data_IF_802928116237
#
_entry.id   IF_802928116237
#
_cell.length_a   1.000
_cell.length_b   1.000
_cell.length_c   1.000
_cell.angle_alpha   90.00
_cell.angle_beta   90.00
_cell.angle_gamma   90.00
#
_symmetry.space_group_name_H-M   'P 1'
#
loop_
_entity.id
_entity.type
_entity.pdbx_description
1 polymer ?
#
# COMPACT_ATOMS: atom_id res chain seq x y z
N UNK A 1 -13.05 3.82 23.69
CA UNK A 1 -12.39 2.50 24.13
C UNK A 1 -13.32 1.19 23.71
N UNK A 2 -12.62 0.13 22.63
CA UNK A 2 -13.38 -0.79 22.27
C UNK A 2 -13.86 -1.78 24.15
N UNK A 3 -15.10 -1.82 23.77
CA UNK A 3 -15.26 -2.54 25.19
C UNK A 3 -15.30 -4.30 24.99
N UNK A 4 -14.55 -4.75 25.89
CA UNK A 4 -13.46 -5.73 26.05
C UNK A 4 -14.84 -6.78 25.54
N UNK A 5 -16.39 -7.00 25.22
CA UNK A 5 -17.16 -7.73 24.78
C UNK A 5 -17.00 -8.03 23.39
N UNK A 6 -16.12 -7.22 22.39
CA UNK A 6 -16.12 -7.58 20.91
C UNK A 6 -15.39 -8.66 21.16
N UNK A 7 -14.12 -9.81 21.81
CA UNK A 7 -13.36 -10.73 21.41
C UNK A 7 -13.58 -11.18 22.51
N UNK A 8 -13.54 -12.90 22.04
CA UNK A 8 -13.74 -13.73 23.16
C UNK A 8 -12.30 -14.55 22.85
N UNK A 9 -11.94 -15.04 23.89
CA UNK A 9 -10.46 -15.73 24.01
C UNK A 9 -11.07 -17.16 23.40
N UNK A 10 -10.36 -17.35 22.25
CA UNK A 10 -10.31 -18.42 21.39
C UNK A 10 -8.83 -19.80 21.98
N UNK A 11 -9.34 -21.00 22.05
CA UNK A 11 -8.40 -22.08 21.96
C UNK A 11 -7.45 -21.72 20.33
N UNK A 12 -6.41 -21.94 20.54
CA UNK A 12 -5.30 -22.29 19.47
C UNK A 12 -5.96 -23.62 18.70
N UNK A 13 -6.12 -23.34 17.71
CA UNK A 13 -5.74 -24.66 16.89
C UNK A 13 -4.58 -25.58 16.75
N UNK A 14 -4.93 -26.52 16.58
CA UNK A 14 -3.44 -27.61 16.34
C UNK A 14 -2.90 -27.65 15.07
N UNK A 15 -1.81 -27.45 14.86
CA UNK A 15 -1.47 -26.77 13.26
C UNK A 15 -2.03 -28.55 12.43
N UNK A 16 -2.08 -27.88 11.21
CA UNK A 16 -2.66 -28.89 10.48
C UNK A 16 -3.84 -29.25 10.58
N UNK A 17 -4.72 -28.76 11.72
CA UNK A 17 -5.90 -29.90 11.70
C UNK A 17 -6.59 -28.73 10.60
N UNK A 18 -8.03 -29.27 10.43
CA UNK A 18 -9.26 -28.53 9.47
C UNK A 18 -9.38 -27.52 10.25
N UNK A 19 -9.30 -27.07 11.75
CA UNK A 19 -9.90 -25.85 12.40
C UNK A 19 -9.13 -24.83 11.92
N UNK A 20 -7.43 -25.46 11.98
CA UNK A 20 -6.57 -24.04 11.88
C UNK A 20 -6.51 -23.22 10.42
N UNK A 21 -6.77 -24.37 9.25
CA UNK A 21 -7.39 -24.00 7.87
C UNK A 21 -8.41 -22.93 7.84
N UNK A 22 -9.19 -23.35 8.73
CA UNK A 22 -10.58 -22.41 8.84
C UNK A 22 -10.53 -21.19 9.84
N UNK A 23 -9.43 -20.98 10.39
CA UNK A 23 -9.40 -20.13 11.19
C UNK A 23 -8.57 -18.94 10.71
N UNK A 24 -7.34 -18.86 10.18
CA UNK A 24 -6.17 -18.52 9.45
C UNK A 24 -6.46 -17.46 8.68
N UNK A 25 -7.23 -18.08 7.40
CA UNK A 25 -7.40 -17.65 5.76
C UNK A 25 -8.90 -17.01 6.09
N UNK A 26 -9.35 -16.71 7.28
CA UNK A 26 -10.71 -16.11 7.45
C UNK A 26 -11.05 -14.65 8.04
N UNK A 27 -9.38 -14.72 8.66
CA UNK A 27 -9.25 -13.44 9.87
C UNK A 27 -9.75 -12.72 9.63
N UNK A 28 -10.42 -11.71 10.13
CA UNK A 28 -11.13 -10.17 9.58
C UNK A 28 -9.73 -9.33 10.36
N UNK A 29 -9.24 -8.73 9.49
CA UNK A 29 -7.92 -7.57 9.92
C UNK A 29 -8.61 -6.43 10.55
N UNK A 30 -7.47 -6.12 11.53
CA UNK A 30 -7.73 -4.96 12.82
C UNK A 30 -6.95 -4.22 12.68
N UNK A 31 -6.95 -2.88 12.67
CA UNK A 31 -5.37 -2.01 13.22
C UNK A 31 -5.84 -1.76 14.91
N UNK A 32 -4.59 -0.90 15.14
CA UNK A 32 -4.87 -0.70 16.60
C UNK A 32 -4.12 0.72 16.97
N UNK A 33 -4.34 1.53 16.80
CA UNK A 33 -3.39 2.43 17.25
C UNK A 33 -3.79 3.25 17.91
N UNK A 34 -2.25 4.51 18.84
CA UNK A 34 -2.57 5.06 19.64
C UNK A 34 -3.48 6.45 19.57
N UNK A 35 -3.90 6.69 19.72
CA UNK A 35 -4.56 8.38 19.41
C UNK A 35 -5.19 9.26 20.46
N UNK A 36 -4.73 10.36 20.74
CA UNK A 36 -4.79 11.26 22.13
C UNK A 36 -5.12 10.11 23.39
N UNK A 37 -3.46 9.45 23.42
CA UNK A 37 -3.43 8.91 24.49
C UNK A 37 -4.90 7.76 24.91
N UNK A 38 -5.57 7.22 24.01
CA UNK A 38 -6.39 6.40 24.20
C UNK A 38 -5.92 5.09 22.95
N UNK A 39 -6.18 3.86 23.12
CA UNK A 39 -6.09 2.93 22.25
C UNK A 39 -7.15 3.16 21.74
N UNK A 40 -7.19 2.87 20.13
CA UNK A 40 -8.21 2.98 18.94
C UNK A 40 -8.17 1.29 18.45
N UNK A 41 -9.16 0.34 18.48
CA UNK A 41 -8.96 -0.34 17.54
C UNK A 41 -10.47 0.01 16.53
N UNK A 42 -9.60 0.02 15.20
CA UNK A 42 -10.55 -0.08 14.03
C UNK A 42 -10.53 -0.95 12.91
N UNK A 43 -11.44 -1.39 12.13
CA UNK A 43 -11.42 -2.26 10.85
C UNK A 43 -10.83 -1.98 9.96
N UNK A 44 -9.56 -2.99 9.60
CA UNK A 44 -8.29 -2.51 8.96
C UNK A 44 -8.78 -2.42 7.99
N UNK A 45 -8.53 -1.73 6.40
CA UNK A 45 -8.53 -1.28 5.16
C UNK A 45 -7.40 -1.47 4.85
N UNK A 46 -7.01 -2.59 3.91
CA UNK A 46 -6.55 -2.34 3.00
C UNK A 46 -6.34 -1.05 1.83
N UNK A 47 -4.95 -0.08 1.99
CA UNK A 47 -5.16 0.35 1.14
C UNK A 47 -3.75 -0.21 -0.19
N UNK A 48 -4.34 -0.93 -0.94
CA UNK A 48 -3.14 -1.54 -2.06
C UNK A 48 -2.64 -0.37 -3.19
N UNK A 49 -3.96 0.66 -2.88
CA UNK A 49 -3.82 1.74 -4.31
C UNK A 49 -3.46 3.12 -3.97
N UNK A 50 -2.35 4.40 -4.61
CA UNK A 50 -2.50 5.46 -4.10
C UNK A 50 -2.97 5.78 -5.63
N UNK A 51 -3.40 6.71 -5.96
CA UNK A 51 -3.84 7.95 -6.89
C UNK A 51 -3.43 9.17 -6.51
N UNK A 52 -2.65 9.64 -7.56
CA UNK A 52 -2.65 11.04 -7.91
C UNK A 52 -2.89 11.78 -8.62
N UNK A 53 -3.08 13.02 -8.78
CA UNK A 53 -4.00 13.63 -9.79
C UNK A 53 -2.91 14.71 -9.98
N UNK A 54 -2.80 14.59 -11.44
CA UNK A 54 -1.24 16.08 -12.13
C UNK A 54 -2.10 16.07 -13.27
N UNK A 55 -2.15 17.41 -13.60
CA UNK A 55 -2.97 18.11 -14.54
C UNK A 55 -4.28 17.32 -14.96
N UNK A 56 -4.29 16.75 -16.09
CA UNK A 56 -5.45 15.60 -16.34
C UNK A 56 -5.11 14.39 -16.68
N UNK A 57 -4.36 14.14 -15.52
CA UNK A 57 -3.82 12.61 -15.69
C UNK A 57 -3.61 12.67 -13.93
N UNK A 58 -3.86 10.82 -14.23
CA UNK A 58 -4.03 10.20 -12.76
C UNK A 58 -2.54 9.45 -12.72
N UNK A 59 -2.05 9.40 -11.98
CA UNK A 59 -0.62 8.54 -11.36
C UNK A 59 -1.62 7.33 -10.78
N UNK A 60 -1.51 6.05 -10.93
CA UNK A 60 -1.89 5.16 -9.88
C UNK A 60 -0.23 4.04 -9.50
N UNK A 61 -0.30 3.94 -8.06
CA UNK A 61 0.88 3.29 -7.56
C UNK A 61 -0.34 1.84 -7.13
N UNK A 62 0.11 1.17 -7.14
CA UNK A 62 -0.45 -0.47 -5.98
C UNK A 62 0.89 -0.99 -5.38
N UNK A 63 0.44 -1.74 -4.34
CA UNK A 63 1.35 -2.28 -3.66
C UNK A 63 0.30 -3.55 -2.66
N UNK A 64 0.95 -5.00 -3.32
CA UNK A 64 0.96 -6.17 -2.85
C UNK A 64 1.83 -6.62 -2.03
N UNK A 65 2.85 -5.92 -1.76
CA UNK A 65 3.92 -7.14 -0.78
C UNK A 65 4.59 -7.69 -1.73
N UNK A 66 4.36 -8.96 -0.96
CA UNK A 66 5.60 -9.92 -1.68
C UNK A 66 4.98 -10.42 -3.10
N UNK A 67 3.43 -9.87 -3.37
CA UNK A 67 2.95 -10.32 -5.05
C UNK A 67 3.53 -8.82 -5.82
N UNK A 68 4.38 -8.12 -5.49
CA UNK A 68 4.45 -6.83 -6.04
C UNK A 68 3.42 -5.87 -6.13
N UNK A 69 3.39 -5.22 -7.08
CA UNK A 69 2.62 -3.97 -7.47
C UNK A 69 3.01 -2.82 -9.10
N UNK A 70 2.53 -2.29 -9.10
CA UNK A 70 2.94 -0.87 -10.08
C UNK A 70 2.70 0.22 -10.11
N UNK A 71 3.34 1.23 -10.84
CA UNK A 71 3.45 2.16 -11.04
C UNK A 71 2.61 2.56 -12.86
N UNK A 72 1.74 3.05 -12.49
CA UNK A 72 0.66 3.52 -13.93
C UNK A 72 0.40 4.92 -14.15
N UNK A 73 0.24 5.05 -15.82
CA UNK A 73 -0.08 6.52 -15.63
C UNK A 73 -1.52 6.16 -16.34
N UNK A 74 -2.47 6.99 -16.06
CA UNK A 74 -4.27 6.97 -16.78
C UNK A 74 -4.43 8.08 -17.63
N UNK A 75 -4.31 8.37 -18.69
CA UNK A 75 -4.33 9.79 -19.84
C UNK A 75 -6.29 9.74 -19.55
N UNK A 76 -5.83 11.37 -19.92
CA UNK A 76 -7.57 11.92 -20.41
C UNK A 76 -8.42 11.09 -20.84
N UNK A 77 -7.92 9.93 -21.79
CA UNK A 77 -8.59 9.68 -23.24
C UNK A 77 -8.75 7.48 -22.50
N UNK A 78 -8.42 8.03 -21.07
CA UNK A 78 -8.37 6.16 -20.61
C UNK A 78 -7.49 5.52 -20.89
N UNK A 79 -6.31 5.98 -21.63
CA UNK A 79 -5.12 4.73 -22.31
C UNK A 79 -3.96 4.90 -20.93
N UNK A 80 -4.10 3.37 -20.42
CA UNK A 80 -2.86 3.11 -19.19
C UNK A 80 -1.50 2.99 -19.97
N UNK A 81 -0.59 3.45 -19.10
CA UNK A 81 0.72 3.24 -19.23
C UNK A 81 1.53 2.96 -17.98
N UNK A 82 2.03 1.06 -18.08
CA UNK A 82 2.94 0.80 -16.94
C UNK A 82 4.26 1.64 -17.04
N UNK A 83 4.47 2.66 -16.29
CA UNK A 83 5.64 2.62 -15.89
C UNK A 83 6.83 2.04 -15.53
N UNK A 84 6.63 1.06 -14.46
CA UNK A 84 7.30 0.48 -13.20
C UNK A 84 6.57 -0.56 -12.70
N UNK A 85 7.08 -1.69 -12.29
CA UNK A 85 6.50 -3.17 -11.28
C UNK A 85 7.52 -2.73 -10.04
N UNK A 86 6.74 -2.36 -9.36
CA UNK A 86 6.82 -2.27 -7.72
C UNK A 86 5.56 -1.84 -6.98
N UNK A 87 6.08 -1.95 -6.05
CA UNK A 87 5.29 -1.63 -4.76
C UNK A 87 5.47 0.13 -4.08
N UNK A 88 4.58 0.57 -4.86
CA UNK A 88 4.22 2.33 -4.49
C UNK A 88 3.75 2.38 -2.87
N UNK A 89 4.70 3.02 -2.51
CA UNK A 89 4.45 3.22 -0.92
C UNK A 89 4.07 4.85 -0.62
N UNK A 90 4.48 5.63 -1.66
CA UNK A 90 3.75 7.09 -2.02
C UNK A 90 4.09 7.84 -2.98
N UNK A 91 3.11 8.75 -3.38
CA UNK A 91 3.15 9.69 -4.20
C UNK A 91 2.75 10.96 -3.95
N UNK A 92 3.74 11.90 -4.13
CA UNK A 92 3.36 13.23 -3.73
C UNK A 92 4.60 14.09 -4.21
N UNK A 93 4.31 15.99 -4.35
CA UNK A 93 5.29 16.41 -4.71
C UNK A 93 6.20 17.08 -3.79
N UNK A 94 7.29 17.69 -4.14
CA UNK A 94 8.34 18.37 -3.39
C UNK A 94 8.47 19.50 -4.20
N UNK A 95 8.94 20.58 -3.82
CA UNK A 95 9.63 21.86 -4.62
C UNK A 95 8.93 22.11 -6.29
N UNK A 96 8.00 21.76 -6.21
CA UNK A 96 7.09 21.58 -7.63
C UNK A 96 7.04 20.43 -8.48
N UNK A 97 8.33 19.19 -8.22
CA UNK A 97 8.60 18.20 -8.83
C UNK A 97 8.13 16.92 -8.25
N UNK A 98 7.60 16.39 -9.12
CA UNK A 98 6.87 14.95 -8.66
C UNK A 98 7.26 13.60 -7.91
N UNK A 99 7.57 13.04 -7.33
CA UNK A 99 8.42 12.16 -6.44
C UNK A 99 7.39 10.32 -5.94
N UNK A 100 7.57 9.40 -6.51
CA UNK A 100 7.73 7.98 -5.93
C UNK A 100 8.24 7.34 -5.01
N UNK A 101 7.92 6.69 -4.33
CA UNK A 101 8.64 6.34 -2.71
C UNK A 101 7.95 4.62 -3.51
N UNK A 102 9.46 3.71 -3.78
CA UNK A 102 9.02 2.03 -3.88
C UNK A 102 9.71 1.60 -2.39
N UNK A 103 9.25 0.41 -1.45
CA UNK A 103 9.48 -0.16 -0.45
C UNK A 103 9.05 -1.71 -0.58
N UNK A 104 9.32 -2.60 -0.24
CA UNK A 104 9.45 -3.83 0.32
C UNK A 104 10.11 -3.96 1.90
N UNK A 105 8.93 -4.09 2.84
CA UNK A 105 9.24 -4.43 4.37
C UNK A 105 8.60 -6.01 4.25
N UNK A 106 9.63 -7.22 4.41
CA UNK A 106 9.58 -8.62 4.46
C UNK A 106 10.34 -9.36 5.41
N UNK A 107 10.11 -9.86 6.81
CA UNK A 107 10.95 -10.54 7.63
C UNK A 107 12.68 -9.42 8.07
N UNK A 108 13.86 -10.23 6.76
CA UNK A 108 14.82 -9.40 7.01
C UNK A 108 15.06 -8.64 5.95
N UNK A 109 14.41 -8.72 5.04
CA UNK A 109 14.85 -7.50 4.05
C UNK A 109 13.79 -6.15 4.27
N UNK A 110 14.71 -4.93 4.56
CA UNK A 110 13.76 -3.84 4.33
C UNK A 110 14.14 -3.38 3.22
N UNK A 111 14.32 -2.53 2.12
CA UNK A 111 14.04 -2.25 0.84
C UNK A 111 13.39 -0.78 0.63
N UNK A 112 14.31 0.08 -0.19
CA UNK A 112 13.33 1.32 -0.55
C UNK A 112 14.18 1.81 -1.50
N UNK A 113 13.84 2.60 -2.50
CA UNK A 113 14.19 3.74 -3.31
C UNK A 113 13.40 5.03 -3.49
N UNK A 114 13.99 6.18 -3.62
CA UNK A 114 12.99 7.11 -3.86
C UNK A 114 13.56 7.60 -5.71
N UNK A 115 12.15 7.95 -6.19
CA UNK A 115 12.24 8.19 -7.96
C UNK A 115 11.52 9.75 -7.64
N UNK A 116 12.25 10.42 -9.41
CA UNK A 116 11.73 11.95 -9.34
C UNK A 116 10.89 11.18 -10.76
N UNK A 117 9.63 12.02 -11.03
CA UNK A 117 8.36 11.17 -12.05
C UNK A 117 8.83 12.22 -12.85
N UNK A 118 9.33 12.67 -14.13
CA UNK A 118 9.44 13.87 -15.41
C UNK A 118 8.34 13.59 -15.82
N UNK A 119 8.12 14.43 -16.29
CA UNK A 119 6.95 14.86 -17.58
C UNK A 119 7.24 15.83 -18.54
N UNK A 120 7.05 15.24 -19.78
CA UNK A 120 7.59 16.18 -20.85
C UNK A 120 6.72 16.76 -21.63
N UNK A 121 5.29 16.47 -21.61
CA UNK A 121 4.09 17.03 -21.69
C UNK A 121 3.32 16.28 -22.58
N UNK A 122 4.19 14.68 -22.94
CA UNK A 122 3.46 13.75 -23.55
C UNK A 122 3.71 12.48 -22.66
N UNK A 123 4.47 12.24 -22.43
CA UNK A 123 5.94 10.77 -21.44
C UNK A 123 5.59 11.45 -20.27
N UNK A 124 5.92 10.00 -19.65
CA UNK A 124 6.18 9.91 -18.47
C UNK A 124 7.61 8.92 -18.24
N UNK A 125 8.55 9.75 -17.91
CA UNK A 125 10.14 9.12 -17.12
C UNK A 125 10.45 9.12 -15.62
N UNK A 126 11.05 8.13 -15.45
CA UNK A 126 11.66 7.95 -13.95
C UNK A 126 12.97 8.32 -14.13
N UNK A 127 13.48 8.77 -13.06
CA UNK A 127 15.07 8.41 -12.50
C UNK A 127 15.14 8.40 -10.89
N UNK A 128 16.36 7.51 -10.39
CA UNK A 128 16.91 7.08 -9.06
C UNK A 128 17.27 8.59 -8.54
N UNK A 129 16.81 8.67 -7.54
CA UNK A 129 16.89 9.71 -6.73
C UNK A 129 18.03 8.96 -5.36
N UNK A 130 17.78 8.07 -4.75
CA UNK A 130 18.21 7.42 -3.80
C UNK A 130 17.65 5.94 -3.30
#
# INVERSE_FOLDING_TARGET
MPLWNDFIIAEIPNAGSSKWLQIINNSKQYCVEIKNEELVISRYHEKHSIQYEYLDLKIVGTDYGEWGGELKVIYADSTEILLKKCNVKSIFEYKGELYFLEGLEHMYLNTGCLYQLIYDGTNFSYRTCM
#
